data_IF_533390241269
#
_entry.id   IF_533390241269
#
_cell.length_a   1.000
_cell.length_b   1.000
_cell.length_c   1.000
_cell.angle_alpha   90.00
_cell.angle_beta   90.00
_cell.angle_gamma   90.00
#
_symmetry.space_group_name_H-M   'P 1'
#
loop_
_entity.id
_entity.type
_entity.pdbx_description
1 polymer ?
#
# COMPACT_ATOMS: atom_id res chain seq x y z
N UNK A 1 -3.87 -36.74 49.69
CA UNK A 1 -5.31 -35.94 48.93
C UNK A 1 -5.17 -34.44 48.65
N UNK A 2 -5.02 -33.73 49.76
CA UNK A 2 -4.93 -32.67 50.08
C UNK A 2 -4.11 -31.89 48.98
N UNK A 3 -2.55 -32.32 48.81
CA UNK A 3 -1.25 -31.82 48.13
C UNK A 3 -1.55 -31.67 46.36
N UNK A 4 -2.39 -33.12 46.07
CA UNK A 4 -2.77 -32.71 45.12
C UNK A 4 -3.74 -31.95 44.47
N UNK A 5 -4.56 -31.82 45.14
CA UNK A 5 -5.94 -30.71 45.10
C UNK A 5 -5.17 -29.17 44.84
N UNK A 6 -4.24 -29.26 45.81
CA UNK A 6 -3.30 -27.93 45.80
C UNK A 6 -2.91 -27.45 44.34
N UNK A 7 -2.23 -28.61 44.35
CA UNK A 7 -0.88 -28.64 42.70
C UNK A 7 -2.10 -28.14 41.21
N UNK A 8 -3.02 -28.50 41.41
CA UNK A 8 -4.20 -29.27 40.40
C UNK A 8 -4.56 -27.50 40.55
N UNK A 9 -4.33 -26.96 41.67
CA UNK A 9 -5.87 -25.03 41.85
C UNK A 9 -4.41 -24.66 41.79
N UNK A 10 -3.14 -24.88 41.85
CA UNK A 10 -1.91 -23.47 40.77
C UNK A 10 -1.85 -23.84 39.75
N UNK A 11 -2.00 -24.91 39.33
CA UNK A 11 -1.86 -25.17 37.52
C UNK A 11 -3.05 -24.41 36.70
N UNK A 12 -4.30 -24.64 37.46
CA UNK A 12 -5.44 -24.18 36.92
C UNK A 12 -5.21 -22.38 36.89
N UNK A 13 -5.02 -22.14 37.99
CA UNK A 13 -4.55 -20.69 37.96
C UNK A 13 -3.67 -20.16 37.24
N UNK A 14 -2.21 -20.47 37.31
CA UNK A 14 -1.88 -20.24 36.10
C UNK A 14 -1.80 -20.17 34.54
N UNK A 15 -2.45 -21.33 34.42
CA UNK A 15 -3.27 -21.38 32.92
C UNK A 15 -3.56 -20.16 32.77
N UNK A 16 -4.84 -19.73 33.68
CA UNK A 16 -5.98 -18.67 33.92
C UNK A 16 -5.04 -17.50 33.23
N UNK A 17 -4.33 -17.14 34.06
CA UNK A 17 -3.37 -16.00 34.28
C UNK A 17 -2.48 -15.99 33.20
N UNK A 18 -1.92 -16.87 32.13
CA UNK A 18 -1.30 -16.90 30.99
C UNK A 18 -2.35 -16.63 29.67
N UNK A 19 -3.69 -17.42 29.18
CA UNK A 19 -4.52 -17.08 28.59
C UNK A 19 -4.92 -15.44 28.73
N UNK A 20 -5.30 -15.20 29.84
CA UNK A 20 -5.39 -13.74 30.29
C UNK A 20 -4.32 -13.07 29.48
N UNK A 21 -3.48 -12.95 30.41
CA UNK A 21 -2.22 -12.14 29.66
C UNK A 21 -1.63 -12.49 27.83
N UNK A 22 -2.06 -13.50 27.51
CA UNK A 22 -2.21 -13.41 26.17
C UNK A 22 -3.35 -12.64 25.45
N UNK A 23 -4.37 -12.84 25.42
CA UNK A 23 -5.76 -12.16 25.34
C UNK A 23 -5.12 -10.66 25.60
N UNK A 24 -4.93 -10.28 26.45
CA UNK A 24 -4.09 -8.65 26.80
C UNK A 24 -3.55 -8.15 25.54
N UNK A 25 -2.26 -8.86 25.44
CA UNK A 25 -0.91 -8.88 24.64
C UNK A 25 -1.84 -8.37 23.24
N UNK A 26 -2.77 -9.59 22.50
CA UNK A 26 -3.07 -9.78 21.19
C UNK A 26 -3.92 -8.47 21.33
N UNK A 27 -4.94 -8.16 22.35
CA UNK A 27 -5.82 -6.94 21.66
C UNK A 27 -4.89 -5.56 21.88
N UNK A 28 -3.78 -5.31 22.79
CA UNK A 28 -3.30 -4.39 22.71
C UNK A 28 -1.96 -3.96 21.35
N UNK A 29 -1.90 -5.25 20.47
CA UNK A 29 -1.44 -4.95 19.34
C UNK A 29 -2.15 -4.81 18.29
N UNK A 30 -3.92 -5.49 18.47
CA UNK A 30 -4.63 -4.86 17.61
C UNK A 30 -4.86 -3.83 17.54
N UNK A 31 -4.83 -2.87 18.44
CA UNK A 31 -4.88 -1.54 18.42
C UNK A 31 -3.70 -1.11 18.20
N UNK A 32 -2.35 -1.42 18.34
CA UNK A 32 -1.41 -0.83 17.75
C UNK A 32 -1.27 -0.81 15.85
N UNK A 33 -1.92 -2.34 15.47
CA UNK A 33 -2.05 -2.50 14.13
C UNK A 33 -3.14 -1.91 13.47
N UNK A 34 -4.13 -1.67 14.36
CA UNK A 34 -5.00 -0.14 13.55
C UNK A 34 -4.41 0.84 13.62
N UNK A 35 -4.04 1.12 14.83
CA UNK A 35 -3.28 2.81 14.78
C UNK A 35 -2.44 2.80 14.28
N UNK A 36 -1.82 2.30 13.51
CA UNK A 36 -0.46 2.03 12.43
C UNK A 36 -1.51 2.30 10.75
N UNK A 37 -1.94 1.10 10.58
CA UNK A 37 -3.12 1.29 9.42
C UNK A 37 -3.73 2.98 9.26
N UNK A 38 -4.42 3.54 10.32
CA UNK A 38 -5.39 4.62 10.41
C UNK A 38 -3.98 5.96 9.75
N UNK A 39 -3.04 5.80 10.46
CA UNK A 39 -1.74 6.92 10.68
C UNK A 39 -1.21 6.96 8.89
N UNK A 40 -0.53 5.52 8.30
CA UNK A 40 -0.27 5.33 7.33
C UNK A 40 -1.00 5.40 5.85
N UNK A 41 -2.01 4.73 5.93
CA UNK A 41 -3.14 4.40 4.87
C UNK A 41 -3.33 5.95 3.78
N UNK A 42 -3.36 5.70 2.55
CA UNK A 42 -3.02 6.64 1.52
C UNK A 42 -4.40 7.15 1.28
N UNK A 43 -4.75 8.17 1.49
CA UNK A 43 -6.24 8.47 0.40
C UNK A 43 -5.37 9.12 -0.51
N UNK A 44 -5.95 9.12 -1.42
CA UNK A 44 -6.14 9.26 -2.89
C UNK A 44 -6.74 10.76 -3.23
N UNK A 45 -7.36 11.00 -2.95
CA UNK A 45 -8.46 12.20 -2.72
C UNK A 45 -7.29 13.99 -3.18
N UNK A 46 -6.38 14.25 -2.58
CA UNK A 46 -5.70 14.69 -2.68
C UNK A 46 -4.94 14.60 -3.79
N UNK A 47 -3.97 13.80 -3.83
CA UNK A 47 -3.44 13.43 -5.47
C UNK A 47 -3.95 13.73 -6.24
N UNK A 48 -5.37 12.98 -6.33
CA UNK A 48 -6.22 13.09 -7.86
C UNK A 48 -6.66 14.50 -7.90
N UNK A 49 -7.00 15.63 -6.83
CA UNK A 49 -7.40 16.94 -7.22
C UNK A 49 -6.13 17.47 -7.46
N UNK A 50 -4.67 17.30 -6.94
CA UNK A 50 -3.37 17.72 -7.49
C UNK A 50 -3.61 17.49 -9.14
N UNK A 51 -3.53 16.59 -9.72
CA UNK A 51 -3.39 16.05 -11.13
C UNK A 51 -4.53 17.00 -11.56
N UNK A 52 -5.47 17.02 -11.18
CA UNK A 52 -6.92 17.34 -11.29
C UNK A 52 -6.56 19.14 -11.91
N UNK A 53 -6.18 19.82 -11.24
CA UNK A 53 -5.67 21.39 -10.92
C UNK A 53 -4.24 21.86 -11.94
N UNK A 54 -3.55 20.95 -11.25
CA UNK A 54 -1.91 20.25 -12.14
C UNK A 54 -1.31 19.41 -12.46
N UNK A 55 -1.34 19.09 -13.99
CA UNK A 55 -1.84 18.70 -14.94
C UNK A 55 0.06 17.49 -14.68
N UNK A 56 0.13 16.97 -15.56
CA UNK A 56 1.89 16.37 -15.50
C UNK A 56 1.89 15.23 -14.05
N UNK A 57 1.17 15.27 -13.58
CA UNK A 57 1.02 13.93 -12.75
C UNK A 57 1.86 14.07 -11.05
N UNK A 58 2.08 15.42 -11.09
CA UNK A 58 2.33 16.22 -9.84
C UNK A 58 1.62 15.19 -8.73
N UNK A 59 0.37 14.80 -8.21
CA UNK A 59 -0.19 14.11 -7.56
C UNK A 59 0.22 12.98 -7.04
N UNK A 60 1.08 12.50 -8.12
CA UNK A 60 1.53 11.01 -8.27
C UNK A 60 2.95 11.39 -7.36
N UNK A 61 3.61 12.15 -7.53
CA UNK A 61 4.51 12.77 -6.59
C UNK A 61 4.61 12.92 -5.05
N UNK A 62 3.61 13.59 -5.16
CA UNK A 62 3.36 14.04 -3.74
C UNK A 62 2.43 12.84 -2.74
N UNK A 63 1.92 11.64 -3.27
CA UNK A 63 1.73 10.58 -2.47
C UNK A 63 3.11 9.39 -2.57
N UNK A 64 3.83 9.32 -3.31
CA UNK A 64 5.64 8.95 -3.43
C UNK A 64 4.94 7.83 -4.49
N UNK A 65 4.05 7.83 -5.55
CA UNK A 65 4.61 7.65 -6.85
C UNK A 65 5.55 7.91 -8.03
N UNK A 66 6.35 7.46 -7.66
CA UNK A 66 7.41 8.18 -8.62
C UNK A 66 7.20 7.76 -10.09
N UNK A 67 7.20 6.01 -10.05
CA UNK A 67 7.07 5.57 -11.68
C UNK A 67 5.42 6.27 -12.43
N UNK A 68 5.10 6.18 -11.72
CA UNK A 68 3.33 6.73 -12.19
C UNK A 68 3.45 8.03 -12.39
N UNK A 69 3.71 8.87 -11.69
CA UNK A 69 4.44 10.62 -11.82
C UNK A 69 5.40 10.72 -12.78
N UNK A 70 6.47 9.72 -13.37
CA UNK A 70 7.31 9.61 -13.87
C UNK A 70 7.02 10.20 -15.31
N UNK A 71 6.22 8.58 -15.71
CA UNK A 71 5.58 7.74 -16.57
C UNK A 71 4.67 9.24 -17.42
N UNK A 72 3.37 9.82 -16.42
CA UNK A 72 2.54 10.65 -16.79
C UNK A 72 3.19 11.83 -17.24
N UNK A 73 4.77 12.35 -16.60
CA UNK A 73 5.84 13.49 -17.00
C UNK A 73 5.92 13.23 -18.14
N UNK A 74 6.81 11.94 -19.02
CA UNK A 74 7.51 11.93 -19.63
C UNK A 74 6.52 11.73 -20.80
N UNK A 75 5.46 11.17 -20.53
CA UNK A 75 4.38 11.27 -22.08
C UNK A 75 3.65 12.67 -22.45
N UNK A 76 3.65 13.29 -21.13
CA UNK A 76 2.78 14.54 -21.62
C UNK A 76 4.13 15.43 -22.12
N UNK A 77 5.38 15.36 -21.58
CA UNK A 77 6.27 16.27 -22.35
C UNK A 77 6.54 15.80 -23.49
N UNK A 78 6.97 14.00 -23.74
CA UNK A 78 6.93 13.58 -25.75
C UNK A 78 5.54 13.94 -26.59
N UNK A 79 4.62 14.09 -25.86
CA UNK A 79 3.42 14.62 -26.30
C UNK A 79 3.46 16.01 -27.08
N UNK A 80 3.51 16.72 -25.89
CA UNK A 80 4.08 18.26 -26.15
C UNK A 80 4.62 18.57 -27.99
N UNK A 81 6.27 17.94 -27.32
CA UNK A 81 6.94 17.69 -28.43
C UNK A 81 6.61 17.62 -29.73
N UNK A 82 5.85 16.33 -29.88
CA UNK A 82 5.54 15.85 -31.20
C UNK A 82 4.14 16.37 -31.62
N UNK A 83 3.52 17.40 -30.70
CA UNK A 83 2.78 18.19 -31.08
C UNK A 83 3.04 19.29 -31.84
N UNK A 84 4.26 19.94 -30.99
CA UNK A 84 4.34 21.49 -31.83
C UNK A 84 5.57 21.05 -32.71
N UNK A 85 6.43 19.80 -32.62
CA UNK A 85 6.95 19.64 -34.26
C UNK A 85 5.73 19.60 -35.35
N UNK A 86 4.61 18.67 -34.84
CA UNK A 86 3.91 18.58 -36.28
C UNK A 86 3.18 19.54 -36.52
N UNK A 87 3.17 20.97 -35.50
CA UNK A 87 2.36 22.08 -36.12
C UNK A 87 4.15 22.61 -36.54
N UNK A 88 5.03 22.81 -36.87
CA UNK A 88 6.14 23.75 -37.38
C UNK A 88 6.23 22.94 -38.60
N UNK A 89 6.23 21.41 -38.81
CA UNK A 89 6.22 20.32 -40.21
C UNK A 89 4.75 21.11 -40.76
N UNK A 90 3.80 20.83 -40.51
CA UNK A 90 2.25 21.46 -40.68
C UNK A 90 2.33 22.55 -42.05
N UNK A 91 3.11 23.61 -40.94
CA UNK A 91 3.11 25.26 -41.00
C UNK A 91 3.93 25.40 -42.81
N UNK A 92 4.72 24.10 -42.78
CA UNK A 92 6.47 24.47 -43.47
C UNK A 92 6.17 23.80 -44.95
N UNK A 93 6.31 22.33 -44.95
CA UNK A 93 6.50 21.64 -46.03
C UNK A 93 5.77 20.39 -45.72
N UNK A 94 5.56 19.48 -44.99
CA UNK A 94 4.93 17.69 -45.23
C UNK A 94 3.29 18.08 -44.20
N UNK A 95 2.57 18.25 -45.01
CA UNK A 95 1.33 18.41 -44.20
C UNK A 95 1.05 17.37 -43.17
N UNK A 96 0.68 16.39 -44.44
CA UNK A 96 0.21 14.78 -44.00
C UNK A 96 0.96 14.66 -42.66
N UNK A 97 2.49 14.20 -43.07
CA UNK A 97 3.29 14.05 -41.87
C UNK A 97 2.89 14.95 -39.95
N UNK A 98 3.03 16.27 -40.59
CA UNK A 98 2.55 17.50 -39.96
C UNK A 98 1.47 16.78 -38.45
N UNK A 99 -0.33 16.43 -39.89
CA UNK A 99 -0.92 16.02 -39.05
C UNK A 99 -0.97 14.85 -38.20
N UNK A 100 -0.34 13.94 -39.00
CA UNK A 100 -0.29 12.63 -37.61
C UNK A 100 0.69 12.98 -36.74
N UNK A 101 1.82 13.72 -36.85
CA UNK A 101 2.49 14.01 -35.02
C UNK A 101 1.49 14.74 -34.44
N UNK A 102 1.07 15.70 -34.96
CA UNK A 102 -0.39 16.74 -34.10
C UNK A 102 -1.12 15.55 -33.20
N UNK A 103 -2.11 14.64 -34.41
CA UNK A 103 -2.60 13.62 -33.70
C UNK A 103 -2.11 12.20 -33.04
N UNK A 104 -1.01 12.11 -33.10
CA UNK A 104 -0.20 11.78 -32.02
C UNK A 104 0.30 12.08 -30.58
N UNK A 105 0.38 13.26 -30.84
CA UNK A 105 1.05 14.52 -29.74
C UNK A 105 0.12 14.96 -28.47
N UNK A 106 -1.30 15.34 -29.68
CA UNK A 106 -2.23 15.65 -28.81
C UNK A 106 -3.10 14.44 -27.95
N UNK A 107 -2.97 13.14 -28.82
CA UNK A 107 -3.89 11.92 -27.93
C UNK A 107 -3.04 11.64 -26.95
N UNK A 108 -1.48 11.49 -27.03
CA UNK A 108 -0.62 11.47 -26.35
C UNK A 108 -0.83 11.77 -24.77
N UNK A 109 -1.15 13.54 -25.39
CA UNK A 109 -1.25 14.46 -23.73
C UNK A 109 -2.68 14.08 -22.95
N UNK A 110 -4.00 13.79 -23.88
CA UNK A 110 -4.92 13.72 -23.61
C UNK A 110 -5.06 12.06 -22.64
N UNK A 111 -4.41 11.33 -23.04
CA UNK A 111 -4.66 9.86 -22.58
C UNK A 111 -3.67 9.83 -21.33
N UNK A 112 -2.33 10.63 -21.28
CA UNK A 112 -1.20 10.79 -20.52
C UNK A 112 -2.38 11.64 -19.21
N UNK A 113 -3.25 12.27 -19.56
CA UNK A 113 -3.70 13.41 -18.63
C UNK A 113 -4.58 12.38 -18.20
N UNK A 114 -5.78 11.56 -18.60
CA UNK A 114 -6.77 10.54 -18.42
C UNK A 114 -6.08 9.99 -17.22
N UNK A 115 -5.15 8.97 -17.24
CA UNK A 115 -4.35 8.53 -16.73
C UNK A 115 -4.11 8.70 -15.41
N UNK A 116 -3.31 10.43 -15.65
CA UNK A 116 -3.21 10.69 -13.89
C UNK A 116 -3.82 11.00 -13.18
N UNK A 117 -5.31 11.13 -13.48
CA UNK A 117 -6.48 11.15 -12.62
C UNK A 117 -6.86 9.83 -12.29
N UNK A 118 -6.26 8.49 -12.69
CA UNK A 118 -6.70 7.29 -12.53
C UNK A 118 -5.75 6.76 -11.19
N UNK A 119 -4.11 6.88 -11.53
CA UNK A 119 -3.03 6.37 -10.90
C UNK A 119 -3.25 6.17 -9.30
N UNK A 120 -3.89 7.68 -8.88
CA UNK A 120 -3.82 8.49 -7.53
C UNK A 120 -5.02 6.99 -6.59
N UNK A 121 -5.69 6.51 -7.02
CA UNK A 121 -6.67 5.45 -6.38
C UNK A 121 -5.86 4.24 -6.45
N UNK A 122 -5.48 4.01 -7.90
CA UNK A 122 -4.74 2.28 -7.65
C UNK A 122 -3.38 2.81 -6.50
N UNK A 123 -2.42 3.61 -6.74
CA UNK A 123 -1.70 3.36 -6.00
C UNK A 123 -2.15 3.43 -4.50
N UNK A 124 -3.15 4.08 -4.12
CA UNK A 124 -3.36 4.57 -2.54
C UNK A 124 -4.46 3.07 -2.67
N UNK A 125 -4.64 2.10 -3.29
CA UNK A 125 -5.69 1.11 -2.89
C UNK A 125 -4.68 -0.18 -2.80
N UNK A 126 -3.65 -0.05 -3.95
CA UNK A 126 -2.04 -1.06 -3.91
C UNK A 126 -1.63 -1.16 -2.75
N UNK A 127 -1.91 0.40 -2.18
CA UNK A 127 -0.75 0.09 -0.91
C UNK A 127 -1.25 0.05 0.05
N UNK A 128 -2.60 0.59 0.58
CA UNK A 128 -3.74 0.32 1.72
C UNK A 128 -4.26 -1.26 1.55
N UNK A 129 -4.22 -2.08 0.87
CA UNK A 129 -4.21 -3.50 0.79
C UNK A 129 -2.98 -4.07 1.09
N UNK A 130 -2.02 -3.71 0.81
CA UNK A 130 -0.46 -4.05 1.03
C UNK A 130 -0.38 -3.82 2.94
N UNK A 131 -0.33 -2.56 2.78
CA UNK A 131 -0.28 -2.48 4.05
C UNK A 131 -1.11 -2.89 5.26
N UNK A 132 -2.71 -3.19 4.98
CA UNK A 132 -3.78 -4.38 5.39
C UNK A 132 -2.77 -5.56 6.03
N UNK A 133 -2.38 -6.33 4.44
CA UNK A 133 -1.74 -7.76 4.41
C UNK A 133 -0.44 -7.52 5.84
N UNK A 134 0.30 -6.93 5.53
CA UNK A 134 1.53 -7.02 6.70
C UNK A 134 1.02 -6.92 7.96
N UNK A 135 0.08 -5.86 8.31
CA UNK A 135 -0.27 -5.67 9.65
C UNK A 135 -1.16 -6.72 10.30
N UNK A 136 -1.94 -7.64 9.28
CA UNK A 136 -2.56 -9.11 9.32
C UNK A 136 -1.87 -9.86 9.70
N UNK A 137 -0.60 -10.10 8.69
CA UNK A 137 0.68 -10.81 9.05
C UNK A 137 0.56 -10.58 10.74
N UNK A 138 1.58 -9.56 10.81
CA UNK A 138 2.14 -9.32 12.20
C UNK A 138 1.24 -9.42 13.34
N UNK A 139 -0.26 -9.38 13.24
CA UNK A 139 -1.07 -10.06 14.02
C UNK A 139 -1.19 -11.00 14.22
N UNK A 140 -0.75 -12.13 13.11
CA UNK A 140 -1.66 -13.76 13.12
C UNK A 140 -0.02 -14.38 13.19
N UNK A 141 1.15 -13.80 13.49
CA UNK A 141 2.21 -14.34 13.65
C UNK A 141 2.78 -14.39 14.77
N UNK A 142 1.89 -14.21 15.76
CA UNK A 142 1.96 -14.76 17.53
C UNK A 142 1.46 -16.25 17.17
N UNK A 143 1.35 -16.95 16.52
CA UNK A 143 0.60 -18.28 17.25
C UNK A 143 1.56 -18.93 18.03
N UNK A 144 0.71 -18.95 19.46
CA UNK A 144 1.43 -19.67 20.78
C UNK A 144 1.27 -21.19 20.33
N UNK A 145 2.65 -21.80 20.03
CA UNK A 145 2.77 -23.02 19.82
C UNK A 145 2.58 -23.74 21.24
N UNK A 146 2.25 -24.35 21.66
CA UNK A 146 2.21 -25.59 23.09
C UNK A 146 2.95 -26.75 22.41
N UNK A 147 4.03 -27.14 22.74
CA UNK A 147 4.70 -28.62 22.53
C UNK A 147 4.35 -29.47 23.94
N UNK A 148 4.35 -30.11 23.81
CA UNK A 148 4.16 -30.91 24.74
C UNK A 148 5.54 -32.13 24.75
N UNK A 149 6.61 -31.65 25.44
CA UNK A 149 7.82 -32.84 25.69
C UNK A 149 8.17 -33.13 26.47
N UNK A 150 8.21 -34.42 26.42
CA UNK A 150 8.67 -35.52 27.27
C UNK A 150 9.09 -35.10 28.34
N UNK A 151 10.17 -33.86 28.70
CA UNK A 151 10.36 -32.85 30.13
C UNK A 151 8.99 -32.39 30.31
N UNK A 152 8.12 -31.96 30.16
CA UNK A 152 7.23 -31.37 30.86
C UNK A 152 7.09 -29.34 29.69
N UNK A 153 6.05 -29.11 30.17
CA UNK A 153 5.43 -28.28 29.38
C UNK A 153 6.33 -26.91 28.61
N UNK A 154 6.81 -27.17 27.45
CA UNK A 154 7.70 -25.67 26.94
C UNK A 154 6.91 -25.05 25.96
N UNK A 155 6.99 -23.53 26.42
CA UNK A 155 6.56 -22.94 25.32
C UNK A 155 7.37 -22.21 24.16
N UNK A 156 7.51 -22.41 23.22
CA UNK A 156 8.05 -21.76 22.03
C UNK A 156 7.61 -20.85 20.90
N UNK A 157 8.76 -19.55 20.25
CA UNK A 157 7.57 -19.21 19.09
C UNK A 157 8.55 -19.42 18.14
N UNK A 158 7.74 -19.82 17.00
CA UNK A 158 7.87 -19.80 16.31
C UNK A 158 7.34 -18.86 15.02
N UNK A 159 8.84 -18.07 15.21
CA UNK A 159 8.57 -17.08 14.01
C UNK A 159 8.98 -17.57 12.41
N UNK A 160 7.31 -17.28 12.05
CA UNK A 160 6.98 -17.65 10.64
C UNK A 160 7.63 -16.58 9.43
N UNK A 161 8.49 -17.23 8.53
CA UNK A 161 9.15 -16.74 7.57
C UNK A 161 8.38 -16.51 6.37
#
# INVERSE_FOLDING_TARGET
MKKIFTLILIFGLTIQIFATKDTQNRIEKGIESFNKYDKEKKNPIGPFLLNLFLPFGIGSFVQGDYIGGGSVLGFNLLGAILWGTGIILNHRETQLTGYILIGVGASMVLTSYTVSLIIPFTFANRHNENLKKRLSAELAGFEPNFDLGINGFQLSFKKSY
#
